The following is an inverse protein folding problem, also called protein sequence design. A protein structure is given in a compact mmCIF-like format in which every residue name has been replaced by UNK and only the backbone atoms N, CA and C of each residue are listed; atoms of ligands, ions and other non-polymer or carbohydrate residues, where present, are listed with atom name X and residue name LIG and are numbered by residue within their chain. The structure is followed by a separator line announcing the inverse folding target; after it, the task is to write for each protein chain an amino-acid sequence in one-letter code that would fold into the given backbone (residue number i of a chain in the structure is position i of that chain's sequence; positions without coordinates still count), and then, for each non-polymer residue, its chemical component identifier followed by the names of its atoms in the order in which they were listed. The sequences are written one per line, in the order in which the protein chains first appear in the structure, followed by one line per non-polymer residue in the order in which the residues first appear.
data_IF_101660645532
#
_entry.id   IF_101660645532
#
_cell.length_a   1.000
_cell.length_b   1.000
_cell.length_c   1.000
_cell.angle_alpha   90.00
_cell.angle_beta   90.00
_cell.angle_gamma   90.00
#
_symmetry.space_group_name_H-M   'P 1'
#
loop_
_entity.id
_entity.type
_entity.pdbx_description
1 polymer ?
#
# COMPACT_ATOMS: atom_id res chain seq x y z
N UNK A 1 41.66 2.38 7.24
CA UNK A 1 40.78 1.80 8.02
C UNK A 1 40.15 2.21 8.68
N UNK A 2 40.53 3.58 9.18
CA UNK A 2 40.11 4.73 9.99
C UNK A 2 38.68 5.54 9.50
N UNK A 3 38.68 5.80 8.25
CA UNK A 3 37.61 6.21 7.39
C UNK A 3 36.49 4.98 7.41
N UNK A 4 36.86 4.08 7.22
CA UNK A 4 35.45 3.03 6.79
C UNK A 4 34.89 2.87 8.25
N UNK A 5 35.43 2.79 9.28
CA UNK A 5 35.06 3.33 10.63
C UNK A 5 33.55 3.86 10.73
N UNK A 6 34.10 5.68 10.28
CA UNK A 6 33.16 6.32 10.85
C UNK A 6 31.72 6.61 9.74
N UNK A 7 32.42 6.22 8.50
CA UNK A 7 31.08 5.76 7.73
C UNK A 7 29.81 4.80 8.09
N UNK A 8 30.87 3.76 9.21
CA UNK A 8 29.51 2.79 9.61
C UNK A 8 28.91 3.09 10.30
N UNK A 9 29.82 3.98 11.93
CA UNK A 9 28.49 4.56 12.54
C UNK A 9 27.79 5.88 12.11
N UNK A 10 27.85 6.51 11.35
CA UNK A 10 27.45 7.38 10.70
C UNK A 10 25.70 6.89 10.23
N UNK A 11 26.34 6.04 9.44
CA UNK A 11 25.61 4.75 8.23
C UNK A 11 24.09 3.96 9.33
N UNK A 12 24.82 3.42 10.90
CA UNK A 12 23.84 2.98 11.70
C UNK A 12 22.88 4.32 12.25
N UNK A 13 23.17 5.73 12.95
CA UNK A 13 22.33 6.51 13.03
C UNK A 13 21.38 6.89 12.70
N UNK A 14 21.92 7.31 11.15
CA UNK A 14 20.90 7.69 9.76
C UNK A 14 20.00 6.25 9.56
N UNK A 15 20.50 4.69 9.83
CA UNK A 15 19.32 3.87 9.71
C UNK A 15 18.23 4.10 11.14
N UNK A 16 18.84 4.33 11.78
CA UNK A 16 17.77 3.91 13.21
C UNK A 16 16.86 5.61 12.94
N UNK A 17 17.61 6.67 12.23
CA UNK A 17 16.32 7.85 12.46
C UNK A 17 15.59 7.03 11.34
N UNK A 18 16.34 6.73 10.20
CA UNK A 18 15.09 6.05 9.18
C UNK A 18 13.81 5.40 9.65
N UNK A 19 14.78 4.39 10.49
CA UNK A 19 13.56 2.99 10.85
C UNK A 19 12.75 4.39 12.14
N UNK A 20 12.73 5.18 12.53
CA UNK A 20 11.86 5.91 13.32
C UNK A 20 11.15 7.22 12.61
N UNK A 21 11.44 6.98 11.32
CA UNK A 21 10.74 8.37 10.62
C UNK A 21 9.57 7.11 9.70
N UNK A 22 10.07 6.00 9.31
CA UNK A 22 8.66 4.77 8.64
C UNK A 22 7.83 4.75 10.16
N UNK A 23 8.34 4.32 10.94
CA UNK A 23 7.64 3.69 11.88
C UNK A 23 6.06 5.04 12.29
N UNK A 24 6.32 6.49 11.89
CA UNK A 24 6.25 7.32 12.07
C UNK A 24 5.16 7.58 11.36
N UNK A 25 5.20 7.38 10.09
CA UNK A 25 4.58 7.37 8.80
C UNK A 25 3.20 5.91 8.88
N UNK A 26 3.79 4.87 9.08
CA UNK A 26 2.47 3.55 9.63
C UNK A 26 1.84 4.05 10.18
N UNK A 27 2.36 4.36 11.36
CA UNK A 27 1.29 5.33 12.53
C UNK A 27 0.48 6.18 12.09
N UNK A 28 1.14 7.11 11.27
CA UNK A 28 0.25 8.49 10.97
C UNK A 28 -0.41 8.20 9.91
N UNK A 29 -0.16 6.89 8.58
CA UNK A 29 -1.34 6.42 8.03
C UNK A 29 -2.42 5.85 8.70
N UNK A 30 -2.06 4.81 9.71
CA UNK A 30 -3.33 3.90 10.54
C UNK A 30 -4.01 5.22 11.05
N UNK A 31 -3.55 6.02 11.84
CA UNK A 31 -4.88 6.95 12.69
C UNK A 31 -5.47 7.44 11.66
N UNK A 32 -4.95 8.45 10.24
CA UNK A 32 -5.27 8.64 9.55
C UNK A 32 -6.71 8.26 9.13
N UNK A 33 -6.21 6.55 8.69
CA UNK A 33 -7.82 5.69 8.16
C UNK A 33 -8.44 5.71 9.33
N UNK A 34 -8.37 5.44 10.32
CA UNK A 34 -9.07 5.58 11.52
C UNK A 34 -9.99 6.84 11.85
N UNK A 35 -9.85 8.07 11.39
CA UNK A 35 -10.33 9.15 11.11
C UNK A 35 -11.04 9.04 10.26
N UNK A 36 -10.75 8.90 8.75
CA UNK A 36 -11.03 8.95 7.63
C UNK A 36 -12.55 7.59 7.26
N UNK A 37 -11.97 6.49 7.93
CA UNK A 37 -12.85 5.70 7.59
C UNK A 37 -14.49 5.54 7.78
N UNK A 38 -14.80 6.48 8.47
CA UNK A 38 -16.31 6.49 8.65
C UNK A 38 -16.91 7.31 7.27
N UNK A 39 -16.23 8.42 6.74
CA UNK A 39 -16.41 9.15 5.44
C UNK A 39 -16.32 8.39 4.27
N UNK A 40 -15.35 7.38 4.42
CA UNK A 40 -15.05 6.53 3.18
C UNK A 40 -16.72 5.32 3.55
N UNK A 41 -16.90 4.90 4.48
CA UNK A 41 -18.25 4.01 4.16
C UNK A 41 -19.37 4.36 3.85
N UNK A 42 -19.26 5.76 4.54
CA UNK A 42 -20.69 6.89 4.23
C UNK A 42 -20.80 6.91 2.68
N UNK A 43 -19.71 7.25 1.57
CA UNK A 43 -19.63 7.52 0.49
C UNK A 43 -19.73 6.02 -0.62
N UNK A 44 -18.95 4.82 -0.22
CA UNK A 44 -19.20 3.32 -0.76
C UNK A 44 -20.29 3.11 -0.38
N UNK A 45 -21.17 3.12 0.81
CA UNK A 45 -22.74 2.90 0.80
C UNK A 45 -23.50 3.25 -0.08
N UNK A 46 -23.28 5.13 -0.45
CA UNK A 46 -24.02 5.79 -1.44
C UNK A 46 -23.93 5.38 -2.91
N UNK A 47 -22.21 5.12 -2.87
CA UNK A 47 -21.85 4.36 -4.14
C UNK A 47 -22.82 3.06 -4.65
N UNK A 48 -23.17 1.79 -3.61
CA UNK A 48 -23.79 0.47 -3.57
C UNK A 48 -25.14 1.29 -3.73
N UNK A 49 -25.69 1.93 -2.93
CA UNK A 49 -26.99 2.39 -3.66
C UNK A 49 -27.47 2.81 -4.52
N UNK A 50 -26.31 3.49 -5.25
CA UNK A 50 -26.76 3.95 -6.27
C UNK A 50 -26.63 5.42 -6.76
N UNK A 51 -26.90 6.12 -5.41
CA UNK A 51 -27.18 7.38 -5.53
C UNK A 51 -25.33 8.11 -5.85
N UNK A 52 -24.90 7.63 -5.65
CA UNK A 52 -23.26 8.21 -6.33
C UNK A 52 -22.75 7.81 -7.52
N UNK A 53 -22.72 8.83 -7.99
CA UNK A 53 -22.32 8.06 -9.64
C UNK A 53 -21.05 7.77 -9.51
N UNK A 54 -20.60 6.31 -10.27
CA UNK A 54 -19.35 6.04 -10.73
C UNK A 54 -18.21 6.74 -10.86
N UNK A 55 -18.37 7.82 -11.52
CA UNK A 55 -17.16 9.25 -11.95
C UNK A 55 -16.48 9.49 -10.86
N UNK A 56 -17.50 9.78 -9.86
CA UNK A 56 -17.50 10.91 -8.40
C UNK A 56 -16.60 9.91 -7.57
N UNK A 57 -17.58 8.37 -7.42
CA UNK A 57 -16.72 7.59 -6.15
C UNK A 57 -15.86 7.21 -6.93
N UNK A 58 -14.88 7.26 -7.98
CA UNK A 58 -13.71 6.47 -8.44
C UNK A 58 -12.62 8.04 -8.29
N UNK A 59 -13.40 9.13 -8.15
CA UNK A 59 -12.46 10.40 -7.67
C UNK A 59 -11.58 10.08 -6.21
N UNK A 60 -12.69 9.76 -5.66
CA UNK A 60 -13.02 9.79 -4.04
C UNK A 60 -11.90 8.39 -3.53
N UNK A 61 -12.59 7.50 -4.36
CA UNK A 61 -12.09 6.47 -3.56
C UNK A 61 -10.79 5.47 -4.06
N UNK A 62 -10.27 6.57 -4.98
CA UNK A 62 -8.97 6.09 -6.03
C UNK A 62 -7.91 6.54 -4.90
N UNK A 63 -7.99 7.45 -3.81
CA UNK A 63 -7.09 7.70 -2.79
C UNK A 63 -6.90 6.55 -1.87
N UNK A 64 -8.01 5.99 -1.58
CA UNK A 64 -8.01 4.67 -1.32
C UNK A 64 -7.51 3.46 -1.26
N UNK A 65 -6.92 3.35 -3.08
CA UNK A 65 -6.40 2.44 -3.10
C UNK A 65 -8.12 1.64 -3.82
N UNK A 66 -9.36 1.88 -3.65
CA UNK A 66 -10.34 1.49 -3.82
C UNK A 66 -10.86 2.00 -5.04
N UNK A 67 -11.51 1.03 -5.72
CA UNK A 67 -12.00 1.22 -6.80
C UNK A 67 -13.59 0.37 -7.34
N UNK A 68 -14.95 0.81 -7.63
CA UNK A 68 -16.26 0.51 -7.84
C UNK A 68 -15.73 -0.21 -9.04
N UNK A 69 -16.28 -1.55 -9.25
CA UNK A 69 -16.27 -2.60 -10.46
C UNK A 69 -17.11 -2.24 -11.46
N UNK A 70 -16.99 -2.70 -12.47
CA UNK A 70 -18.39 -2.91 -13.67
C UNK A 70 -19.67 -2.90 -13.35
N UNK A 71 -20.64 -3.12 -13.26
CA UNK A 71 -21.62 -2.78 -12.41
C UNK A 71 -22.13 -2.50 -11.10
N UNK A 72 -21.01 -1.66 -10.60
CA UNK A 72 -21.50 -0.97 -9.08
C UNK A 72 -21.32 -1.45 -7.90
N UNK A 73 -21.80 -3.12 -8.55
CA UNK A 73 -21.79 -4.52 -6.82
C UNK A 73 -20.17 -4.97 -6.26
N UNK A 74 -19.56 -4.42 -6.68
CA UNK A 74 -18.53 -4.71 -5.78
C UNK A 74 -16.89 -3.61 -6.02
N UNK A 75 -16.13 -3.77 -5.41
CA UNK A 75 -14.76 -2.99 -5.26
C UNK A 75 -13.87 -4.14 -5.30
N UNK A 76 -12.66 -3.03 -5.86
CA UNK A 76 -11.09 -3.80 -6.39
C UNK A 76 -10.54 -3.05 -5.13
N UNK A 77 -9.67 -3.38 -4.37
CA UNK A 77 -8.71 -2.97 -3.43
C UNK A 77 -7.83 -3.57 -3.88
N UNK A 78 -6.51 -2.55 -4.03
CA UNK A 78 -5.08 -2.06 -4.22
C UNK A 78 -3.92 -2.13 -2.97
N UNK A 79 -3.35 -3.25 -2.76
CA UNK A 79 -2.40 -3.30 -1.41
C UNK A 79 -0.83 -3.17 -2.43
N UNK A 80 -0.55 -1.64 -1.84
CA UNK A 80 0.76 -1.12 -1.91
C UNK A 80 1.80 -2.24 -1.86
N UNK A 81 3.09 -2.90 -2.50
CA UNK A 81 4.16 -3.42 -2.48
C UNK A 81 4.82 -3.06 -2.70
N UNK A 82 5.88 -1.97 -1.95
CA UNK A 82 6.95 -0.73 -2.26
C UNK A 82 8.21 -1.64 -2.78
N UNK A 83 8.56 -1.45 -4.27
CA UNK A 83 9.27 -1.78 -4.40
C UNK A 83 8.92 -3.33 -5.11
N UNK A 84 7.81 -3.83 -5.07
CA UNK A 84 7.44 -5.35 -5.04
C UNK A 84 7.92 -6.58 -4.31
N UNK A 85 8.53 -5.82 -3.04
CA UNK A 85 8.81 -6.98 -2.18
C UNK A 85 7.44 -7.31 -1.28
N UNK A 86 7.48 -8.55 -1.42
CA UNK A 86 6.47 -9.18 -0.91
C UNK A 86 7.16 -10.12 0.03
N UNK A 87 7.23 -10.00 1.74
CA UNK A 87 7.86 -10.59 2.83
C UNK A 87 6.99 -12.05 3.03
N UNK A 88 7.38 -12.64 3.95
CA UNK A 88 6.44 -13.58 4.52
C UNK A 88 5.21 -13.44 5.15
N UNK A 89 5.45 -12.61 6.36
CA UNK A 89 4.24 -11.94 6.85
C UNK A 89 3.02 -10.88 5.98
N UNK A 90 3.64 -10.42 5.19
CA UNK A 90 2.84 -9.65 3.79
C UNK A 90 1.88 -11.03 3.06
N UNK A 91 2.46 -11.98 2.67
CA UNK A 91 2.51 -12.88 1.93
C UNK A 91 1.22 -14.11 2.91
N UNK A 92 1.70 -14.13 4.38
CA UNK A 92 0.82 -14.93 4.89
C UNK A 92 -0.61 -14.10 4.99
N UNK A 93 -0.11 -12.64 5.29
CA UNK A 93 -1.83 -11.83 5.57
C UNK A 93 -2.76 -11.94 4.03
N UNK A 94 -2.45 -11.77 2.88
CA UNK A 94 -3.28 -12.20 1.92
C UNK A 94 -3.48 -13.58 1.53
N UNK A 95 -2.60 -14.25 1.99
CA UNK A 95 -3.23 -15.54 1.81
C UNK A 95 -4.14 -16.52 2.96
N UNK A 96 -4.19 -15.71 4.23
CA UNK A 96 -5.26 -15.61 5.02
C UNK A 96 -6.12 -14.97 4.98
N UNK A 97 -5.83 -13.76 4.44
CA UNK A 97 -7.28 -12.71 3.84
C UNK A 97 -8.54 -13.72 2.87
N UNK A 98 -7.63 -14.07 1.77
CA UNK A 98 -8.50 -15.31 0.82
C UNK A 98 -9.58 -16.18 1.54
N UNK A 99 -9.21 -16.87 2.81
CA UNK A 99 -9.33 -18.17 3.51
C UNK A 99 -10.63 -17.17 4.57
N UNK A 100 -10.15 -16.17 5.26
CA UNK A 100 -10.89 -15.45 6.33
C UNK A 100 -12.24 -14.54 5.49
N UNK A 101 -11.51 -13.67 4.35
CA UNK A 101 -12.90 -13.00 3.84
C UNK A 101 -13.69 -13.66 2.34
N UNK A 102 -13.20 -14.88 2.16
CA UNK A 102 -13.61 -15.66 1.06
C UNK A 102 -13.39 -14.58 -0.24
N UNK A 103 -12.29 -14.03 -0.38
CA UNK A 103 -11.91 -13.14 -1.53
C UNK A 103 -11.54 -14.43 -3.04
N UNK A 104 -12.19 -14.32 -3.92
CA UNK A 104 -11.95 -14.96 -5.24
C UNK A 104 -10.66 -14.99 -6.24
N UNK A 105 -10.16 -13.40 -6.17
CA UNK A 105 -9.35 -13.19 -6.38
C UNK A 105 -8.64 -12.28 -6.49
N UNK A 106 -6.99 -12.55 -6.67
CA UNK A 106 -6.33 -11.41 -6.69
C UNK A 106 -5.82 -10.93 -8.51
N UNK A 107 -5.14 -10.35 -8.16
CA UNK A 107 -4.37 -10.05 -9.85
C UNK A 107 -2.97 -9.34 -9.15
N UNK A 108 -1.46 -10.16 -9.20
CA UNK A 108 -0.73 -9.33 -9.16
C UNK A 108 -0.14 -8.13 -10.55
N UNK A 109 0.00 -7.14 -10.36
CA UNK A 109 0.33 -6.26 -11.31
C UNK A 109 1.56 -5.82 -11.94
N UNK A 110 1.76 -5.22 -13.15
CA UNK A 110 2.95 -4.69 -13.85
C UNK A 110 3.61 -3.74 -12.53
N UNK A 111 2.81 -2.86 -12.31
CA UNK A 111 3.35 -1.84 -11.26
C UNK A 111 4.02 -2.60 -9.71
N UNK A 112 4.24 -3.72 -9.83
CA UNK A 112 4.61 -4.70 -8.57
C UNK A 112 3.35 -4.20 -7.52
N UNK A 113 2.15 -4.34 -7.45
CA UNK A 113 1.20 -4.37 -6.28
C UNK A 113 0.11 -5.55 -6.28
N UNK A 114 -0.53 -5.39 -5.18
CA UNK A 114 -1.37 -6.99 -5.64
C UNK A 114 -2.52 -6.06 -5.29
N UNK A 115 -3.70 -6.70 -6.26
CA UNK A 115 -4.96 -6.21 -6.29
C UNK A 115 -6.05 -7.18 -5.25
N UNK A 116 -6.96 -6.99 -5.06
CA UNK A 116 -8.03 -7.80 -4.57
C UNK A 116 -9.09 -7.63 -5.47
N UNK A 117 -9.84 -8.40 -5.68
CA UNK A 117 -11.25 -7.89 -7.18
C UNK A 117 -12.39 -8.80 -6.10
N UNK A 118 -13.48 -8.27 -6.85
CA UNK A 118 -15.25 -8.66 -6.10
C UNK A 118 -15.55 -8.93 -5.54
N UNK A 119 -14.46 -7.92 -3.88
CA UNK A 119 -14.79 -7.64 -3.38
C UNK A 119 -16.12 -6.79 -2.73
N UNK A 120 -17.05 -7.47 -1.94
CA UNK A 120 -18.72 -6.91 -1.48
C UNK A 120 -18.15 -5.57 -0.51
N UNK A 121 -18.75 -4.66 -0.21
CA UNK A 121 -18.61 -3.89 1.10
C UNK A 121 -17.93 -4.27 2.48
N UNK A 122 -18.91 -5.35 2.81
CA UNK A 122 -19.01 -6.09 3.84
C UNK A 122 -17.53 -7.21 4.15
N UNK A 123 -16.28 -7.17 2.65
CA UNK A 123 -15.20 -7.99 2.65
C UNK A 123 -14.69 -6.71 2.57
N UNK A 124 -15.08 -5.52 2.03
CA UNK A 124 -13.66 -3.94 2.39
C UNK A 124 -13.44 -3.69 3.03
N UNK A 125 -14.38 -3.08 3.79
CA UNK A 125 -14.34 -2.43 5.12
C UNK A 125 -13.34 -3.64 6.26
N UNK A 126 -13.19 -4.54 6.48
CA UNK A 126 -12.13 -5.40 7.49
C UNK A 126 -11.15 -5.75 6.48
N UNK A 127 -10.72 -5.79 5.36
CA UNK A 127 -9.94 -6.00 4.89
C UNK A 127 -9.12 -4.91 5.19
N UNK A 128 -9.37 -3.81 4.71
CA UNK A 128 -8.85 -2.17 4.59
C UNK A 128 -8.19 -2.06 6.07
N UNK A 129 -8.80 -1.91 7.05
CA UNK A 129 -8.71 -2.06 8.36
C UNK A 129 -7.13 -3.25 9.11
N UNK A 130 -7.38 -4.52 8.69
CA UNK A 130 -7.00 -5.42 8.73
C UNK A 130 -5.31 -5.66 8.47
N UNK A 131 -5.34 -4.69 6.98
CA UNK A 131 -4.36 -4.34 6.15
C UNK A 131 -2.99 -3.76 6.94
N UNK A 132 -3.69 -2.55 7.26
CA UNK A 132 -2.89 -1.41 8.05
C UNK A 132 -2.16 -2.25 9.18
N UNK A 133 -2.62 -2.78 10.28
CA UNK A 133 -2.45 -3.96 11.24
C UNK A 133 -1.03 -4.81 10.69
N UNK A 134 -1.47 -5.11 9.59
CA UNK A 134 -0.25 -6.15 8.68
C UNK A 134 0.86 -4.96 7.98
N UNK A 135 1.04 -4.16 8.24
CA UNK A 135 1.53 -2.72 7.49
C UNK A 135 1.59 -2.94 5.96
N UNK A 136 0.49 -2.93 5.54
CA UNK A 136 0.57 -3.35 4.16
C UNK A 136 -0.64 -1.86 3.75
N UNK A 137 -0.31 -0.74 3.43
CA UNK A 137 -0.80 0.34 2.79
C UNK A 137 -1.50 0.57 1.38
N UNK A 138 -2.77 0.91 1.82
CA UNK A 138 -3.40 0.85 0.29
C UNK A 138 -3.83 2.56 -0.06
N UNK A 139 -3.47 3.28 1.19
CA UNK A 139 -3.70 4.90 0.70
C UNK A 139 -2.48 5.18 0.03
N UNK A 140 -3.16 6.20 -1.24
CA UNK A 140 -1.89 6.31 -2.45
C UNK A 140 -2.34 5.65 -3.44
N UNK A 141 -2.58 4.20 -3.46
CA UNK A 141 -2.70 2.88 -4.48
C UNK A 141 -3.13 3.17 -5.61
N UNK A 142 -4.04 4.38 -5.57
CA UNK A 142 -4.74 5.12 -7.08
C UNK A 142 -5.40 6.06 -7.00
N UNK A 143 -6.21 7.18 -7.99
CA UNK A 143 -5.98 8.62 -7.95
C UNK A 143 -4.71 9.01 -8.38
N UNK A 144 -4.62 10.56 -8.72
CA UNK A 144 -3.76 11.05 -8.91
C UNK A 144 -2.03 11.00 -8.40
N UNK A 145 -1.91 10.08 -7.54
CA UNK A 145 -0.49 9.91 -6.64
C UNK A 145 0.40 9.36 -7.44
N UNK A 146 1.57 8.92 -6.81
CA UNK A 146 3.03 8.44 -6.97
C UNK A 146 2.08 6.53 -6.58
N UNK A 147 1.56 5.58 -7.27
CA UNK A 147 1.05 4.58 -6.60
C UNK A 147 1.72 3.38 -5.93
N UNK A 148 3.43 3.48 -6.26
CA UNK A 148 4.21 2.73 -5.87
C UNK A 148 5.80 2.67 -6.62
N UNK A 149 6.44 2.91 -5.92
CA UNK A 149 7.69 2.55 -6.40
C UNK A 149 8.70 1.31 -6.98
N UNK A 150 8.58 1.14 -8.41
CA UNK A 150 9.18 -0.26 -8.46
C UNK A 150 10.52 0.24 -8.88
N UNK A 151 11.77 -1.16 -8.56
CA UNK A 151 12.66 -1.33 -8.49
C UNK A 151 12.80 -2.83 -9.31
N UNK A 152 14.05 -3.26 -9.92
CA UNK A 152 13.96 -4.60 -10.03
C UNK A 152 13.87 -5.67 -10.09
N UNK A 153 13.09 -6.64 -9.71
CA UNK A 153 12.91 -7.92 -9.08
C UNK A 153 14.49 -8.55 -9.10
N UNK A 154 15.25 -8.51 -9.64
CA UNK A 154 16.65 -9.20 -9.46
C UNK A 154 17.55 -7.83 -8.12
N UNK A 155 17.04 -6.81 -8.26
CA UNK A 155 17.60 -6.42 -6.82
C UNK A 155 18.04 -6.55 -5.90
N UNK A 156 19.71 -6.16 -5.39
CA UNK A 156 20.28 -7.16 -4.30
C UNK A 156 20.88 -8.39 -4.43
N UNK A 157 20.68 -9.19 -5.77
CA UNK A 157 20.72 -10.05 -6.05
C UNK A 157 21.72 -10.60 -7.28
N UNK A 158 21.77 -9.69 -8.21
CA UNK A 158 22.35 -10.04 -9.67
C UNK A 158 24.16 -9.72 -9.29
N UNK A 159 24.85 -10.64 -10.34
CA UNK A 159 26.22 -10.65 -9.74
C UNK A 159 26.86 -9.59 -10.14
N UNK A 160 26.49 -8.86 -10.82
CA UNK A 160 27.38 -7.54 -12.07
C UNK A 160 26.66 -6.42 -11.66
N UNK A 161 25.61 -6.47 -10.35
CA UNK A 161 24.34 -4.93 -10.20
C UNK A 161 25.87 -4.08 -9.71
N UNK A 162 25.66 -3.02 -9.97
CA UNK A 162 26.42 -1.70 -8.96
C UNK A 162 26.40 -1.57 -7.88
N UNK A 163 25.32 -1.78 -7.57
CA UNK A 163 24.44 -1.44 -6.22
C UNK A 163 23.22 -2.00 -6.03
N UNK A 164 22.82 -2.77 -4.61
CA UNK A 164 21.69 -2.53 -4.61
C UNK A 164 20.78 -1.73 -4.64
N UNK A 165 19.94 -1.51 -5.33
CA UNK A 165 18.86 -0.87 -5.96
C UNK A 165 17.84 -0.40 -4.58
N UNK A 166 17.29 -1.49 -3.98
CA UNK A 166 16.10 -1.57 -3.32
C UNK A 166 16.27 -0.60 -2.24
N UNK A 167 17.25 -0.20 -1.53
CA UNK A 167 16.72 0.69 -0.52
C UNK A 167 16.53 2.12 -0.65
N UNK A 168 17.08 2.48 -1.56
CA UNK A 168 16.84 3.87 -2.15
C UNK A 168 15.64 3.77 -2.95
N UNK A 169 14.70 2.70 -3.50
CA UNK A 169 13.69 3.02 -3.85
C UNK A 169 12.54 2.49 -3.00
N UNK A 170 13.20 2.05 -1.78
CA UNK A 170 12.23 2.04 -0.16
C UNK A 170 12.09 3.77 0.12
N UNK A 171 13.47 3.83 0.46
CA UNK A 171 12.99 5.96 0.65
C UNK A 171 12.61 6.56 -0.21
N UNK A 172 12.37 6.03 -1.47
CA UNK A 172 11.73 6.83 -2.26
C UNK A 172 10.27 6.92 -2.12
N UNK A 173 9.79 5.32 -2.21
CA UNK A 173 8.54 4.95 -1.83
C UNK A 173 8.21 5.81 -0.71
N UNK A 174 8.81 5.39 0.69
CA UNK A 174 8.57 6.34 1.75
C UNK A 174 8.27 7.90 1.72
N UNK A 175 8.91 8.74 0.89
CA UNK A 175 9.29 10.11 0.66
C UNK A 175 7.96 10.33 0.07
N UNK A 176 7.05 9.83 -1.05
CA UNK A 176 6.25 9.94 -1.60
C UNK A 176 5.61 9.87 -1.20
N UNK A 177 5.19 8.63 -0.31
CA UNK A 177 3.50 8.68 1.19
C UNK A 177 3.33 10.14 1.69
N UNK A 178 4.84 10.86 2.14
CA UNK A 178 4.47 11.84 3.01
C UNK A 178 3.59 13.17 1.90
N UNK A 179 3.82 13.03 0.81
CA UNK A 179 2.67 14.27 -0.59
C UNK A 179 1.85 13.78 -0.46
N UNK A 180 1.57 12.19 -0.10
CA UNK A 180 0.21 12.01 -0.20
C UNK A 180 -0.94 13.14 0.56
N UNK A 181 -1.82 13.76 0.48
CA UNK A 181 -2.72 14.39 0.90
C UNK A 181 -3.85 13.93 0.67
N UNK A 182 -4.84 13.80 1.60
CA UNK A 182 -6.33 14.06 1.27
C UNK A 182 -6.96 15.27 0.73
#
# INVERSE_FOLDING_TARGET
IYKKWEICHKTSHIASLIVSYIHKQEDYMNTKWKEEMPAFIEKTDAFYAGELPMKDYKGFSGFYGSYGQKGGKASMLRLRMPCGEVTKEKLKFVTETFKKHNVKRCHFTTCQTIQLHDLSKEQLYPIMDEALDNDIIFMGGGGDFPRNVMCSPLSGVEEDEYFDVMPCAKKASDYLLTLVKA
#
